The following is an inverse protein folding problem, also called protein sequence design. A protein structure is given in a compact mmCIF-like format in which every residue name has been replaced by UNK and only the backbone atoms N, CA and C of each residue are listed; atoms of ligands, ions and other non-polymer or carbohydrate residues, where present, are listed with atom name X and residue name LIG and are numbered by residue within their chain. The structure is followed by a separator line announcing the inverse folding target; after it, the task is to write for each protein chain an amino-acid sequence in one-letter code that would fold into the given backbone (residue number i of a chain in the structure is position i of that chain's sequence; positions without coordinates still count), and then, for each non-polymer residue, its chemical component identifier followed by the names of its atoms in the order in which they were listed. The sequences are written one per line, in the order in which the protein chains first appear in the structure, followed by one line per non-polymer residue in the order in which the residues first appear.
data_IF_241906439538
#
_entry.id   IF_241906439538
#
_cell.length_a   1.000
_cell.length_b   1.000
_cell.length_c   1.000
_cell.angle_alpha   90.00
_cell.angle_beta   90.00
_cell.angle_gamma   90.00
#
_symmetry.space_group_name_H-M   'P 1'
#
loop_
_entity.id
_entity.type
_entity.pdbx_description
1 polymer ?
#
# COMPACT_ATOMS: atom_id res chain seq x y z
N UNK A 1 -24.60 -8.72 -18.52
CA UNK A 1 -24.77 -7.11 -18.82
C UNK A 1 -23.65 -6.74 -18.06
N UNK A 2 -22.83 -5.77 -19.60
CA UNK A 2 -21.68 -4.72 -18.67
C UNK A 2 -21.77 -4.12 -17.03
N UNK A 3 -21.04 -3.90 -16.09
CA UNK A 3 -21.23 -3.58 -14.94
C UNK A 3 -20.01 -2.24 -14.38
N UNK A 4 -20.36 -1.68 -14.11
CA UNK A 4 -19.30 -0.36 -13.39
C UNK A 4 -18.60 -1.05 -11.91
N UNK A 5 -17.11 -0.97 -12.10
CA UNK A 5 -17.00 -1.44 -10.84
C UNK A 5 -16.00 0.07 -10.67
N UNK A 6 -15.56 0.51 -9.55
CA UNK A 6 -14.64 1.73 -9.07
C UNK A 6 -13.53 1.42 -7.61
N UNK A 7 -12.18 1.55 -7.92
CA UNK A 7 -11.34 1.67 -7.07
C UNK A 7 -10.75 3.26 -6.42
N UNK A 8 -10.74 3.86 -5.19
CA UNK A 8 -9.80 4.72 -5.00
C UNK A 8 -8.64 4.48 -4.56
N UNK A 9 -8.05 5.72 -4.84
CA UNK A 9 -6.33 6.04 -3.96
C UNK A 9 -6.10 6.88 -3.71
N UNK A 10 -5.39 7.08 -2.39
CA UNK A 10 -4.54 8.26 -1.74
C UNK A 10 -2.73 8.69 -2.09
N UNK A 11 -2.60 9.75 -1.80
CA UNK A 11 -1.68 9.95 -2.20
C UNK A 11 -0.82 9.83 -0.93
N UNK A 12 0.94 9.65 -1.24
CA UNK A 12 1.55 9.83 0.13
C UNK A 12 1.39 11.14 0.75
N UNK A 13 0.86 12.30 0.42
CA UNK A 13 0.36 13.05 1.78
C UNK A 13 -1.17 13.16 2.61
N UNK A 14 -1.54 12.09 2.15
CA UNK A 14 -3.16 11.89 2.44
C UNK A 14 -2.65 11.66 4.54
N UNK A 15 -3.67 12.07 4.83
CA UNK A 15 -3.25 11.81 6.58
C UNK A 15 -2.99 10.32 6.88
N UNK A 16 -3.70 9.56 6.46
CA UNK A 16 -3.80 8.44 6.80
C UNK A 16 -2.30 7.60 6.13
N UNK A 17 -1.76 8.10 5.54
CA UNK A 17 -0.89 7.82 4.53
C UNK A 17 0.57 8.40 5.12
N UNK A 18 0.25 9.92 5.76
CA UNK A 18 1.36 10.33 6.67
C UNK A 18 1.51 9.26 7.54
N UNK A 19 0.31 9.25 8.50
CA UNK A 19 0.65 8.14 9.78
C UNK A 19 1.35 6.43 9.04
N UNK A 20 1.02 5.88 8.29
CA UNK A 20 1.43 4.87 7.95
C UNK A 20 3.19 4.98 7.66
N UNK A 21 3.13 5.92 6.85
CA UNK A 21 4.67 5.90 6.69
C UNK A 21 5.20 6.67 7.46
N UNK A 22 5.08 7.19 8.77
CA UNK A 22 6.08 7.29 9.82
C UNK A 22 5.92 6.14 11.03
N UNK A 23 5.14 4.98 10.89
CA UNK A 23 4.81 4.09 11.04
C UNK A 23 5.48 3.05 11.17
N UNK A 24 5.91 2.69 9.59
CA UNK A 24 6.58 1.84 8.66
C UNK A 24 8.05 2.67 8.61
N UNK A 25 8.37 3.57 8.94
CA UNK A 25 9.72 4.31 8.82
C UNK A 25 10.12 4.12 10.43
N UNK A 26 9.17 4.23 11.45
CA UNK A 26 9.58 3.91 12.98
C UNK A 26 10.13 2.42 13.07
N UNK A 27 9.69 1.43 12.32
CA UNK A 27 9.59 -0.27 12.49
C UNK A 27 11.30 -0.17 11.62
N UNK A 28 11.39 0.04 10.29
CA UNK A 28 12.69 0.03 9.85
C UNK A 28 13.43 0.48 10.54
N UNK A 29 13.40 1.12 11.13
CA UNK A 29 14.93 2.38 11.88
C UNK A 29 14.88 1.07 13.30
N UNK A 30 14.25 0.88 13.97
CA UNK A 30 14.27 -0.59 14.18
C UNK A 30 14.93 -1.74 14.10
N UNK A 31 14.65 -2.27 13.03
CA UNK A 31 15.08 -3.08 12.21
C UNK A 31 16.50 -3.09 11.62
N UNK A 32 16.79 -1.40 11.43
CA UNK A 32 18.03 -1.38 11.21
C UNK A 32 19.34 -1.71 12.52
N UNK A 33 18.77 -1.55 13.72
CA UNK A 33 19.53 -1.81 14.85
C UNK A 33 19.17 -2.92 15.29
N UNK A 34 18.30 -3.44 15.10
CA UNK A 34 18.18 -4.74 15.42
C UNK A 34 17.28 -5.72 14.68
N UNK A 35 17.82 -6.63 13.90
CA UNK A 35 16.65 -7.09 12.86
C UNK A 35 15.57 -8.06 13.91
N UNK A 36 16.39 -8.53 15.19
CA UNK A 36 15.01 -9.33 15.57
C UNK A 36 14.29 -8.29 16.46
N UNK A 37 14.47 -6.75 16.33
CA UNK A 37 13.10 -6.22 16.98
C UNK A 37 11.35 -6.41 16.92
N UNK A 38 10.76 -6.34 17.83
CA UNK A 38 9.64 -6.65 18.19
C UNK A 38 8.49 -5.28 17.66
N UNK A 39 8.11 -4.98 16.86
CA UNK A 39 7.57 -3.63 16.82
C UNK A 39 6.04 -3.63 16.67
N UNK A 40 5.03 -3.08 16.90
CA UNK A 40 3.86 -2.46 16.96
C UNK A 40 3.76 -0.92 17.25
N UNK A 41 3.72 0.16 16.05
CA UNK A 41 3.65 0.94 16.23
C UNK A 41 2.45 1.46 15.27
N UNK A 42 1.98 2.66 15.87
CA UNK A 42 1.04 3.66 15.37
C UNK A 42 1.13 4.66 15.75
N UNK A 43 0.45 5.97 14.80
CA UNK A 43 1.04 6.84 14.32
C UNK A 43 -0.35 7.39 13.81
N UNK A 44 -1.11 8.71 14.93
CA UNK A 44 -1.80 9.55 15.11
C UNK A 44 -1.35 11.24 13.89
N UNK A 45 -1.31 11.88 13.16
CA UNK A 45 -1.72 12.59 12.85
C UNK A 45 -3.02 13.76 12.48
N UNK A 46 -2.35 14.95 13.47
CA UNK A 46 -3.77 15.86 13.47
C UNK A 46 -2.69 17.06 13.12
N UNK A 47 -3.49 18.53 13.49
CA UNK A 47 -2.89 20.03 13.11
C UNK A 47 -2.08 19.95 14.41
N UNK A 48 -0.80 20.47 13.50
CA UNK A 48 0.08 20.52 14.28
C UNK A 48 1.03 19.66 15.21
N UNK A 49 0.02 18.21 15.35
CA UNK A 49 0.57 17.25 16.43
C UNK A 49 0.87 16.04 15.06
N UNK A 50 1.78 14.98 16.07
CA UNK A 50 2.16 13.96 16.05
C UNK A 50 2.18 12.92 16.83
N UNK A 51 1.39 12.10 17.11
CA UNK A 51 1.40 11.20 18.19
C UNK A 51 1.79 9.76 17.46
N UNK A 52 2.86 9.29 18.47
CA UNK A 52 3.25 7.75 18.24
C UNK A 52 3.08 7.29 19.12
N UNK A 53 2.53 5.56 19.54
CA UNK A 53 2.29 4.89 20.22
C UNK A 53 2.49 3.34 19.77
N UNK A 54 2.52 2.55 20.74
CA UNK A 54 2.78 0.85 20.87
C UNK A 54 3.92 0.38 21.69
N UNK A 55 4.11 -1.02 21.38
CA UNK A 55 5.16 -1.48 21.93
C UNK A 55 6.28 -1.69 21.06
N UNK A 56 7.63 -1.59 21.51
CA UNK A 56 8.48 -2.11 20.87
C UNK A 56 9.25 -2.45 22.00
N UNK A 57 10.28 -3.83 21.43
CA UNK A 57 11.04 -4.41 22.36
C UNK A 57 12.32 -5.00 21.18
N UNK A 58 13.50 -4.53 21.80
CA UNK A 58 14.64 -4.11 20.63
C UNK A 58 15.93 -3.41 21.55
N UNK A 59 17.02 -3.92 21.16
CA UNK A 59 18.56 -3.48 21.62
C UNK A 59 18.49 -2.13 21.30
N UNK A 60 18.22 -1.49 19.94
CA UNK A 60 18.61 -0.48 19.49
C UNK A 60 17.75 0.65 20.05
N UNK A 61 18.71 1.87 19.72
CA UNK A 61 18.05 3.27 20.26
C UNK A 61 17.69 3.80 19.10
N UNK A 62 16.47 4.57 18.85
CA UNK A 62 15.83 4.89 17.91
C UNK A 62 15.03 6.92 18.53
N UNK A 63 15.79 7.40 17.42
CA UNK A 63 15.13 8.87 17.49
C UNK A 63 13.82 9.07 16.90
N UNK A 64 12.63 8.72 17.35
CA UNK A 64 11.33 8.60 16.87
C UNK A 64 11.08 10.01 16.66
N UNK A 65 11.80 10.99 16.76
CA UNK A 65 10.94 12.33 16.72
C UNK A 65 12.05 12.45 15.04
N UNK A 66 13.02 12.77 14.44
CA UNK A 66 14.31 12.90 14.03
C UNK A 66 13.50 11.95 12.83
N UNK A 67 12.98 10.34 13.21
CA UNK A 67 12.11 9.74 11.99
C UNK A 67 11.47 10.43 11.60
N UNK A 68 10.42 10.79 12.14
CA UNK A 68 8.65 11.34 11.82
C UNK A 68 9.39 12.65 11.12
N UNK A 69 9.97 13.78 12.01
CA UNK A 69 10.23 14.65 10.67
C UNK A 69 10.97 14.58 9.37
N UNK A 70 11.83 13.55 9.49
CA UNK A 70 12.62 13.13 8.07
C UNK A 70 11.34 12.52 7.16
N UNK A 71 10.68 12.10 7.10
CA UNK A 71 9.33 11.31 6.71
C UNK A 71 8.27 12.75 6.46
N UNK A 72 7.93 13.54 7.03
CA UNK A 72 7.40 14.92 7.04
C UNK A 72 7.82 15.67 6.09
N UNK A 73 8.96 15.58 5.53
CA UNK A 73 9.66 16.84 5.36
C UNK A 73 9.81 15.68 3.78
N UNK A 74 10.24 14.64 3.47
CA UNK A 74 10.13 14.02 2.59
C UNK A 74 8.95 13.60 1.64
N UNK A 75 7.83 14.37 2.55
CA UNK A 75 6.18 13.82 1.49
C UNK A 75 6.59 15.52 1.20
N UNK A 76 6.88 16.24 1.53
CA UNK A 76 6.53 17.54 1.27
C UNK A 76 5.91 18.98 2.43
N UNK A 77 5.53 18.12 3.55
CA UNK A 77 4.48 19.29 4.41
C UNK A 77 6.39 19.71 5.14
N UNK A 78 7.18 21.03 4.47
CA UNK A 78 7.89 21.21 4.79
C UNK A 78 7.41 23.48 4.80
N UNK A 79 6.16 23.95 4.83
CA UNK A 79 5.76 24.84 4.68
C UNK A 79 5.08 25.33 6.02
N UNK A 80 5.06 26.00 6.82
CA UNK A 80 4.06 26.62 8.07
C UNK A 80 2.82 27.00 7.97
N UNK A 81 2.74 27.44 6.21
CA UNK A 81 1.09 27.74 6.25
C UNK A 81 0.22 26.62 5.82
N UNK A 82 1.42 24.98 5.94
CA UNK A 82 0.19 24.16 5.77
C UNK A 82 -0.35 23.46 7.45
N UNK A 83 0.41 24.39 8.20
CA UNK A 83 -0.28 24.12 9.85
C UNK A 83 -0.02 22.65 10.20
N UNK A 84 0.62 21.80 9.51
CA UNK A 84 1.63 20.17 10.14
C UNK A 84 2.38 20.63 8.97
N UNK A 85 4.31 20.58 9.55
CA UNK A 85 5.18 21.00 8.56
C UNK A 85 6.36 19.99 9.73
N UNK A 86 7.42 19.61 9.22
CA UNK A 86 8.56 18.61 9.86
C UNK A 86 9.06 19.78 10.75
N UNK A 87 9.23 20.84 10.27
CA UNK A 87 10.30 21.62 11.67
C UNK A 87 9.45 21.94 12.72
N UNK A 88 7.93 22.53 12.78
CA UNK A 88 7.29 23.18 13.78
C UNK A 88 6.25 22.01 14.60
N UNK A 89 5.52 20.88 14.30
CA UNK A 89 4.75 20.53 14.75
C UNK A 89 5.33 19.75 16.08
N UNK A 90 4.53 19.22 17.05
CA UNK A 90 4.79 18.33 17.81
C UNK A 90 4.64 16.77 17.59
N UNK A 91 6.15 16.30 18.48
CA UNK A 91 5.95 14.89 18.51
C UNK A 91 5.82 14.27 19.67
N UNK A 92 4.75 13.30 19.81
CA UNK A 92 4.44 13.10 20.93
C UNK A 92 5.11 11.93 20.83
N UNK A 93 5.87 11.15 22.11
CA UNK A 93 6.33 9.51 21.77
C UNK A 93 5.48 8.79 23.07
N UNK A 94 4.37 7.71 23.17
CA UNK A 94 4.34 7.10 23.95
C UNK A 94 4.62 5.35 23.85
N UNK A 95 5.46 5.15 22.70
CA UNK A 95 6.20 4.24 23.64
C UNK A 95 6.78 3.64 24.54
N UNK A 96 6.34 1.86 24.61
CA UNK A 96 6.38 1.19 25.77
C UNK A 96 7.31 -0.09 25.25
N UNK A 97 7.65 -0.88 26.41
CA UNK A 97 8.46 -2.18 26.23
C UNK A 97 7.08 -3.04 25.60
N UNK A 98 7.03 -3.71 25.19
CA UNK A 98 6.27 -5.05 24.87
C UNK A 98 5.99 -5.82 26.74
N UNK A 99 4.85 -6.59 26.63
CA UNK A 99 3.93 -7.39 27.70
C UNK A 99 5.36 -8.84 27.45
N UNK A 100 5.27 -9.07 28.53
CA UNK A 100 5.52 -10.42 28.44
C UNK A 100 4.68 -11.18 28.36
N UNK A 101 3.84 -11.39 28.60
CA UNK A 101 2.81 -12.10 27.93
C UNK A 101 2.34 -12.67 27.10
N UNK A 102 2.19 -11.57 25.88
CA UNK A 102 1.97 -11.49 24.44
C UNK A 102 3.40 -12.63 24.00
N UNK A 103 4.55 -12.09 24.57
CA UNK A 103 6.00 -12.75 23.82
C UNK A 103 5.79 -14.25 23.95
N UNK A 104 5.01 -14.86 25.14
CA UNK A 104 4.99 -16.48 25.59
C UNK A 104 4.57 -17.25 24.42
N UNK A 105 3.74 -17.07 23.57
CA UNK A 105 3.14 -16.97 22.50
C UNK A 105 4.42 -17.68 21.11
N UNK A 106 5.25 -16.50 20.78
CA UNK A 106 5.78 -15.92 19.92
C UNK A 106 7.35 -16.58 19.74
N UNK A 107 7.97 -16.35 20.99
CA UNK A 107 9.30 -17.17 21.24
C UNK A 107 9.15 -17.85 22.72
N UNK A 108 9.25 -18.74 21.97
CA UNK A 108 9.16 -20.22 22.12
C UNK A 108 10.53 -20.65 22.75
N UNK A 109 10.76 -21.34 23.51
CA UNK A 109 12.05 -21.78 24.23
C UNK A 109 12.70 -23.36 23.63
N UNK A 110 13.70 -23.48 23.57
CA UNK A 110 14.71 -24.84 23.16
C UNK A 110 13.78 -25.66 21.70
N UNK A 111 13.72 -25.55 20.74
CA UNK A 111 13.37 -26.25 18.84
C UNK A 111 11.94 -26.16 19.09
N UNK A 112 11.14 -25.75 19.74
CA UNK A 112 9.71 -25.54 19.24
C UNK A 112 9.74 -24.23 18.21
N UNK A 113 8.45 -24.38 17.24
CA UNK A 113 8.44 -23.75 16.09
C UNK A 113 7.76 -22.19 16.55
N UNK A 114 7.98 -21.41 16.36
CA UNK A 114 7.11 -19.80 16.42
C UNK A 114 5.95 -20.04 15.54
N UNK A 115 5.33 -19.54 16.61
CA UNK A 115 3.27 -19.69 16.55
C UNK A 115 3.65 -18.79 15.93
N UNK A 116 2.22 -18.54 15.34
CA UNK A 116 1.77 -17.09 14.82
C UNK A 116 1.16 -16.64 16.47
N UNK A 117 1.64 -15.15 15.90
CA UNK A 117 1.74 -13.79 16.93
C UNK A 117 0.03 -13.27 17.62
N UNK A 118 -0.17 -14.04 16.75
CA UNK A 118 -2.31 -13.03 16.77
C UNK A 118 -2.62 -14.63 15.94
N UNK A 119 -4.50 -14.26 16.17
CA UNK A 119 -5.01 -15.13 15.63
C UNK A 119 -5.76 -14.01 14.26
N UNK A 120 -6.21 -14.60 13.52
CA UNK A 120 -6.67 -13.67 12.28
C UNK A 120 -6.60 -14.42 11.01
N UNK A 121 -7.59 -13.71 10.28
CA UNK A 121 -7.61 -14.13 8.85
C UNK A 121 -6.90 -13.07 7.65
N UNK A 122 -6.44 -14.05 7.15
CA UNK A 122 -5.67 -12.52 5.93
C UNK A 122 -5.84 -13.59 4.17
N UNK A 123 -5.90 -12.54 3.42
CA UNK A 123 -6.47 -12.69 1.78
C UNK A 123 -5.22 -12.21 0.89
N UNK A 124 -5.05 -13.07 0.28
CA UNK A 124 -4.13 -12.82 -1.11
C UNK A 124 -5.58 -12.97 -2.21
N UNK A 125 -4.96 -12.10 -2.92
CA UNK A 125 -6.01 -11.74 -4.56
C UNK A 125 -5.15 -11.32 -5.47
N UNK A 126 -5.55 -12.46 -6.74
CA UNK A 126 -4.73 -11.90 -8.06
C UNK A 126 -5.76 -12.09 -8.86
N UNK A 127 -5.96 -10.99 -10.15
CA UNK A 127 -6.55 -11.25 -11.38
C UNK A 127 -5.81 -10.95 -12.61
N UNK A 128 -6.15 -11.56 -13.56
CA UNK A 128 -5.45 -11.41 -14.90
C UNK A 128 -6.17 -9.88 -15.64
N UNK A 129 -6.29 -8.98 -14.97
CA UNK A 129 -6.61 -7.33 -15.79
C UNK A 129 -5.02 -6.18 -16.11
N UNK A 130 -4.34 -6.83 -15.14
CA UNK A 130 -2.88 -5.64 -15.46
C UNK A 130 -1.55 -6.85 -15.24
N UNK A 131 -0.64 -5.94 -15.98
CA UNK A 131 0.61 -6.61 -15.56
C UNK A 131 1.32 -7.34 -14.60
N UNK A 132 0.48 -6.84 -13.20
CA UNK A 132 1.21 -7.48 -11.96
C UNK A 132 -0.41 -8.19 -11.28
N UNK A 133 -1.34 -8.63 -11.92
CA UNK A 133 -1.89 -9.27 -11.71
C UNK A 133 -3.37 -8.83 -10.54
N UNK A 134 -3.21 -7.45 -10.89
CA UNK A 134 -4.02 -6.87 -9.81
C UNK A 134 -5.14 -5.84 -10.55
N UNK A 135 -6.28 -5.17 -9.69
CA UNK A 135 -7.35 -4.64 -10.17
C UNK A 135 -7.08 -3.49 -10.96
N UNK A 136 -7.37 -3.48 -12.12
CA UNK A 136 -7.22 -2.36 -13.16
C UNK A 136 -7.67 -0.75 -12.96
N UNK A 137 -8.77 -0.75 -12.13
CA UNK A 137 -9.61 0.43 -11.00
C UNK A 137 -8.60 0.94 -10.14
N UNK A 138 -7.91 -0.10 -9.71
CA UNK A 138 -6.64 0.44 -8.21
C UNK A 138 -5.67 0.56 -8.78
N UNK A 139 -4.73 0.29 -9.71
CA UNK A 139 -3.22 0.30 -10.74
C UNK A 139 -3.76 1.49 -11.08
N UNK A 140 -4.80 2.21 -12.13
CA UNK A 140 -5.16 3.84 -12.50
C UNK A 140 -5.09 4.35 -11.55
N UNK A 141 -6.00 3.81 -10.60
CA UNK A 141 -5.98 5.26 -9.57
C UNK A 141 -4.44 5.92 -8.67
N UNK A 142 -3.32 4.85 -8.01
CA UNK A 142 -2.14 4.77 -8.11
C UNK A 142 -1.47 5.22 -9.00
N UNK A 143 -1.74 5.23 -9.87
CA UNK A 143 -0.38 5.94 -11.43
C UNK A 143 -1.21 7.22 -11.18
N UNK A 144 -2.61 7.56 -11.11
CA UNK A 144 -2.82 9.12 -11.55
C UNK A 144 -1.91 9.94 -10.30
N UNK A 145 -2.14 9.50 -9.01
CA UNK A 145 -1.49 10.08 -7.85
C UNK A 145 0.20 10.30 -7.54
N UNK A 146 0.52 8.79 -8.20
CA UNK A 146 2.13 9.04 -8.39
C UNK A 146 2.85 9.66 -9.81
N UNK A 147 2.32 9.79 -10.35
CA UNK A 147 2.41 11.19 -11.42
C UNK A 147 2.12 12.86 -11.12
N UNK A 148 1.05 12.58 -10.34
CA UNK A 148 0.58 13.92 -9.94
C UNK A 148 1.56 14.62 -8.61
N UNK A 149 2.17 13.64 -7.89
CA UNK A 149 3.11 13.66 -6.97
C UNK A 149 4.89 13.95 -8.10
N UNK A 150 4.82 13.26 -8.84
CA UNK A 150 6.27 13.33 -10.05
C UNK A 150 5.88 15.31 -10.09
N UNK A 151 4.92 15.12 -10.97
CA UNK A 151 4.60 17.02 -11.16
C UNK A 151 4.84 18.06 -10.06
N UNK A 152 4.19 17.52 -9.07
CA UNK A 152 4.61 18.38 -7.83
C UNK A 152 6.02 18.59 -7.52
N UNK A 153 6.92 17.71 -7.48
CA UNK A 153 7.72 17.58 -7.27
C UNK A 153 8.92 18.19 -8.43
N UNK A 154 8.99 17.97 -9.26
CA UNK A 154 9.33 18.68 -10.46
C UNK A 154 9.40 20.52 -10.32
N UNK A 155 8.05 20.89 -10.10
CA UNK A 155 7.83 22.08 -9.90
C UNK A 155 7.63 23.16 -11.10
N UNK A 156 7.59 22.18 -11.93
CA UNK A 156 7.49 22.99 -13.44
C UNK A 156 6.50 23.57 -13.75
N UNK A 157 5.27 22.46 -13.78
CA UNK A 157 3.79 23.13 -13.64
C UNK A 157 3.36 22.76 -12.87
N UNK A 158 2.08 22.73 -12.74
CA UNK A 158 0.96 22.83 -11.78
C UNK A 158 1.82 23.23 -10.52
N UNK A 159 2.17 24.49 -10.46
CA UNK A 159 3.30 24.58 -9.63
C UNK A 159 2.28 24.79 -7.87
N UNK A 160 0.70 24.72 -7.98
CA UNK A 160 0.17 25.21 -6.98
C UNK A 160 -0.03 23.90 -6.11
N UNK A 161 0.25 22.54 -6.92
CA UNK A 161 -0.08 21.20 -5.58
C UNK A 161 0.83 20.83 -4.65
N UNK A 162 -0.32 20.43 -3.99
CA UNK A 162 0.73 20.19 -2.37
C UNK A 162 0.24 18.66 -2.10
N UNK A 163 0.51 18.45 -1.03
CA UNK A 163 1.12 16.82 -1.14
C UNK A 163 -0.24 16.33 -1.13
N UNK A 164 -1.57 16.21 -0.68
CA UNK A 164 -2.62 15.48 -0.07
C UNK A 164 -3.80 15.48 -1.80
N UNK A 165 -3.79 14.16 -1.76
CA UNK A 165 -4.52 13.57 -2.88
C UNK A 165 -5.15 12.73 -2.57
N UNK A 166 -6.53 12.50 -3.72
CA UNK A 166 -7.49 11.15 -3.94
C UNK A 166 -7.52 11.08 -5.41
N UNK A 167 -7.51 9.76 -5.52
CA UNK A 167 -8.13 9.79 -6.96
C UNK A 167 -9.16 8.68 -6.94
N UNK A 168 -9.81 8.46 -7.74
CA UNK A 168 -10.97 7.79 -8.03
C UNK A 168 -11.18 6.95 -9.57
N UNK A 169 -11.38 5.98 -9.94
CA UNK A 169 -11.05 5.45 -11.09
C UNK A 169 -12.49 4.53 -11.38
N UNK A 170 -13.34 4.65 -12.23
CA UNK A 170 -15.18 3.46 -12.96
C UNK A 170 -14.42 3.05 -13.62
N UNK A 171 -14.59 1.66 -13.74
CA UNK A 171 -14.11 0.80 -15.09
C UNK A 171 -15.38 0.44 -15.23
N UNK A 172 -15.58 0.46 -17.18
CA UNK A 172 -16.89 -0.45 -17.60
C UNK A 172 -16.11 -1.99 -17.61
N UNK A 173 -16.79 -2.97 -17.13
CA UNK A 173 -16.72 -4.34 -17.31
C UNK A 173 -17.28 -5.14 -18.38
N UNK A 174 -16.93 -6.30 -19.41
CA UNK A 174 -17.81 -6.41 -20.21
C UNK A 174 -18.65 -7.72 -18.92
N UNK A 175 -19.68 -8.52 -19.85
CA UNK A 175 -19.66 -9.63 -19.70
C UNK A 175 -19.31 -10.87 -19.24
N UNK A 176 -18.04 -10.69 -20.03
CA UNK A 176 -16.63 -11.83 -19.44
C UNK A 176 -15.86 -11.18 -18.42
N UNK A 177 -16.29 -10.12 -17.53
CA UNK A 177 -15.45 -9.74 -16.64
C UNK A 177 -14.31 -8.85 -16.94
N UNK A 178 -13.96 -8.74 -18.11
CA UNK A 178 -12.86 -8.25 -18.67
C UNK A 178 -13.11 -6.62 -19.25
N UNK A 179 -12.15 -5.78 -18.26
CA UNK A 179 -12.52 -4.36 -18.70
C UNK A 179 -12.20 -4.03 -19.55
N UNK A 180 -13.09 -2.64 -20.41
CA UNK A 180 -13.50 -2.24 -21.31
C UNK A 180 -12.90 -1.02 -21.40
N UNK A 181 -13.04 -0.14 -21.17
CA UNK A 181 -12.88 1.27 -21.17
C UNK A 181 -12.80 1.87 -19.45
N UNK A 182 -12.21 2.99 -19.08
CA UNK A 182 -12.58 3.67 -18.42
C UNK A 182 -13.84 4.70 -18.25
N UNK A 183 -14.69 4.74 -17.68
CA UNK A 183 -15.54 5.52 -17.57
C UNK A 183 -16.15 7.02 -16.52
N UNK A 184 -15.03 6.40 -15.40
CA UNK A 184 -14.99 8.05 -14.49
C UNK A 184 -13.81 7.72 -14.09
N UNK A 185 -13.07 9.33 -14.38
CA UNK A 185 -12.07 9.74 -13.33
C UNK A 185 -12.51 10.74 -12.08
N UNK A 186 -12.08 10.04 -10.97
CA UNK A 186 -12.12 11.57 -9.72
C UNK A 186 -10.66 12.24 -9.40
N UNK A 187 -10.60 13.18 -9.67
CA UNK A 187 -9.25 13.75 -9.07
C UNK A 187 -9.56 14.80 -8.34
N UNK A 188 -8.94 14.69 -6.88
CA UNK A 188 -9.14 15.87 -5.66
C UNK A 188 -7.80 15.73 -5.44
N UNK A 189 -6.78 17.27 -5.71
CA UNK A 189 -5.75 17.70 -4.88
C UNK A 189 -6.08 19.09 -4.09
N UNK A 190 -4.86 19.10 -2.92
CA UNK A 190 -4.56 19.64 -2.60
C UNK A 190 -3.69 20.93 -3.68
N UNK A 191 -4.26 22.44 -2.90
CA UNK A 191 -3.72 23.49 -4.22
C UNK A 191 -3.39 24.68 -3.28
N UNK A 192 -2.33 25.45 -3.66
CA UNK A 192 -2.19 26.82 -2.90
C UNK A 192 -3.36 27.82 -3.47
N UNK A 193 -3.72 29.09 -3.05
CA UNK A 193 -4.47 30.11 -3.43
C UNK A 193 -3.80 30.88 -4.41
N UNK A 194 -3.52 29.96 -5.35
CA UNK A 194 -2.77 30.60 -6.44
C UNK A 194 -3.46 32.32 -7.43
N UNK A 195 -5.13 32.25 -7.16
CA UNK A 195 -5.59 33.27 -7.37
C UNK A 195 -6.58 34.12 -6.61
N UNK A 196 -5.58 34.84 -6.48
CA UNK A 196 -6.47 35.93 -5.11
C UNK A 196 -7.78 36.99 -5.28
N UNK A 197 -8.73 37.14 -4.51
CA UNK A 197 -9.28 38.36 -5.31
C UNK A 197 -8.88 39.97 -4.96
N UNK A 198 -9.70 40.80 -5.82
CA UNK A 198 -8.79 41.66 -5.86
C UNK A 198 -9.86 42.89 -6.24
N UNK A 199 -9.69 44.23 -6.59
CA UNK A 199 -10.77 45.27 -6.43
C UNK A 199 -11.83 44.49 -7.48
N UNK A 200 -11.42 44.05 -8.58
CA UNK A 200 -12.32 43.76 -9.62
C UNK A 200 -12.71 42.33 -9.73
N UNK A 201 -12.33 41.42 -8.48
CA UNK A 201 -12.47 40.01 -8.57
C UNK A 201 -12.86 39.93 -7.44
N UNK A 202 -14.08 39.09 -7.00
CA UNK A 202 -14.35 38.63 -5.64
C UNK A 202 -13.89 37.24 -5.60
N UNK A 203 -14.33 36.80 -4.23
CA UNK A 203 -13.35 35.66 -3.75
C UNK A 203 -14.25 33.99 -4.95
N UNK A 204 -15.67 34.65 -5.31
CA UNK A 204 -16.12 33.32 -6.21
C UNK A 204 -15.52 33.03 -7.00
N UNK A 205 -15.08 34.67 -7.90
CA UNK A 205 -14.51 34.98 -9.39
C UNK A 205 -12.90 34.24 -9.16
N UNK A 206 -12.18 34.34 -8.24
CA UNK A 206 -10.88 33.74 -7.72
C UNK A 206 -11.09 32.19 -7.90
N UNK A 207 -11.76 31.72 -6.96
CA UNK A 207 -11.95 30.31 -6.67
C UNK A 207 -12.74 29.66 -7.69
N UNK A 208 -13.68 30.52 -8.59
CA UNK A 208 -14.18 29.66 -10.32
C UNK A 208 -13.24 29.57 -11.22
N UNK A 209 -12.53 30.92 -11.25
CA UNK A 209 -11.30 30.33 -11.79
C UNK A 209 -10.26 29.74 -11.64
N UNK A 210 -9.41 29.41 -10.71
CA UNK A 210 -8.87 28.26 -10.22
C UNK A 210 -9.12 27.17 -10.22
N UNK A 211 -10.26 26.84 -9.95
CA UNK A 211 -10.88 25.31 -10.21
C UNK A 211 -11.01 25.09 -11.51
N UNK A 212 -11.57 26.27 -12.55
CA UNK A 212 -11.37 25.35 -14.43
C UNK A 212 -9.49 25.51 -14.37
N UNK A 213 -8.72 26.35 -14.34
CA UNK A 213 -7.40 26.05 -14.67
C UNK A 213 -7.10 24.55 -13.72
N UNK A 214 -7.01 23.99 -12.75
CA UNK A 214 -7.11 22.75 -12.01
C UNK A 214 -7.52 21.72 -13.18
N UNK A 215 -8.99 22.19 -13.69
CA UNK A 215 -9.55 20.90 -14.13
C UNK A 215 -9.03 20.66 -15.75
N UNK A 216 -8.48 21.95 -16.36
CA UNK A 216 -8.18 22.02 -17.74
C UNK A 216 -6.60 21.27 -17.19
N UNK A 217 -5.75 21.81 -16.33
CA UNK A 217 -4.00 20.97 -16.29
C UNK A 217 -4.02 19.37 -16.05
N UNK A 218 -5.44 18.97 -15.11
CA UNK A 218 -5.58 17.62 -14.91
C UNK A 218 -5.89 17.08 -16.40
N UNK A 219 -7.01 17.52 -16.58
CA UNK A 219 -7.01 17.36 -18.59
C UNK A 219 -6.23 17.28 -19.39
N UNK A 220 -5.57 18.28 -19.38
CA UNK A 220 -4.62 18.44 -20.54
C UNK A 220 -2.59 17.48 -19.98
N UNK A 221 -2.66 17.96 -18.91
CA UNK A 221 -1.15 17.62 -18.37
C UNK A 221 -1.11 16.26 -17.55
N UNK A 222 -1.88 16.42 -16.77
CA UNK A 222 -1.86 15.00 -15.61
C UNK A 222 -2.14 13.44 -16.27
N UNK A 223 -3.56 13.66 -16.99
CA UNK A 223 -3.87 12.68 -17.69
C UNK A 223 -2.94 12.11 -18.91
N UNK A 224 -2.69 12.91 -19.86
CA UNK A 224 -1.98 12.76 -20.96
C UNK A 224 -0.33 12.33 -20.57
N UNK A 225 0.21 12.85 -19.38
CA UNK A 225 1.30 11.67 -18.53
C UNK A 225 1.38 10.84 -18.30
N UNK A 226 0.02 10.84 -17.51
CA UNK A 226 -0.69 8.84 -17.32
C UNK A 226 -0.58 8.04 -18.05
N UNK A 227 -0.76 8.38 -19.47
CA UNK A 227 -1.57 7.85 -20.10
C UNK A 227 -0.16 7.26 -20.56
N UNK A 228 0.51 8.72 -21.35
CA UNK A 228 2.45 8.20 -21.75
C UNK A 228 3.14 7.40 -20.49
N UNK A 229 3.48 7.46 -19.56
CA UNK A 229 3.82 6.31 -18.36
C UNK A 229 3.50 5.16 -18.62
N UNK A 230 2.01 4.89 -19.01
CA UNK A 230 1.44 3.57 -19.11
C UNK A 230 2.18 2.69 -20.34
N UNK A 231 2.13 3.80 -21.33
CA UNK A 231 2.36 3.34 -22.96
C UNK A 231 4.31 3.06 -22.68
N UNK A 232 4.69 3.59 -22.41
CA UNK A 232 6.20 3.86 -21.80
C UNK A 232 6.43 1.91 -21.08
N UNK A 233 5.57 1.60 -20.60
CA UNK A 233 5.63 0.46 -19.56
C UNK A 233 5.27 -0.63 -20.13
N UNK A 234 4.88 -0.36 -21.62
CA UNK A 234 3.80 -1.17 -22.33
C UNK A 234 2.31 -1.83 -21.73
N UNK A 235 2.16 -1.09 -20.86
CA UNK A 235 0.48 -1.35 -19.79
C UNK A 235 -0.07 -0.91 -20.76
N UNK A 236 -1.05 -2.32 -21.13
CA UNK A 236 -2.32 -2.68 -21.76
C UNK A 236 -3.08 -1.27 -20.85
N UNK A 237 -3.13 -1.32 -19.88
CA UNK A 237 -3.84 -0.18 -19.25
C UNK A 237 -4.19 1.52 -19.95
N UNK A 238 -3.34 1.84 -20.49
CA UNK A 238 -2.90 2.83 -21.36
C UNK A 238 -4.19 2.64 -22.43
N UNK A 239 -4.54 1.86 -23.18
CA UNK A 239 -5.90 1.66 -24.36
C UNK A 239 -7.04 1.65 -23.39
N UNK A 240 -7.36 1.06 -22.30
CA UNK A 240 -8.38 1.69 -21.44
C UNK A 240 -8.81 3.00 -21.43
N UNK A 241 -7.94 4.25 -21.18
CA UNK A 241 -8.37 5.49 -21.43
C UNK A 241 -7.88 5.82 -22.67
N UNK A 242 -9.38 6.36 -23.17
CA UNK A 242 -10.10 7.16 -24.58
C UNK A 242 -10.46 8.56 -23.96
N UNK A 243 -11.16 9.23 -25.00
CA UNK A 243 -10.93 10.17 -24.74
C UNK A 243 -13.30 10.48 -24.55
N UNK A 244 -13.60 9.45 -23.95
CA UNK A 244 -14.98 9.36 -23.52
C UNK A 244 -14.68 8.88 -22.29
N UNK A 245 -14.19 9.38 -21.10
CA UNK A 245 -15.18 9.40 -20.03
C UNK A 245 -15.20 10.74 -19.34
N UNK A 246 -16.21 10.51 -18.02
CA UNK A 246 -16.08 11.63 -17.24
C UNK A 246 -15.25 11.59 -16.35
N UNK A 247 -14.48 13.34 -16.34
CA UNK A 247 -13.85 13.82 -15.50
C UNK A 247 -14.33 14.66 -14.26
N UNK A 248 -14.04 14.55 -13.35
CA UNK A 248 -14.27 15.54 -11.93
C UNK A 248 -12.89 15.35 -11.41
N UNK A 249 -12.82 17.09 -11.24
CA UNK A 249 -11.85 17.66 -10.32
C UNK A 249 -11.74 18.48 -9.24
N UNK A 250 -11.76 18.42 -8.39
CA UNK A 250 -12.03 19.11 -6.84
C UNK A 250 -13.60 19.19 -6.64
N UNK A 251 -14.35 18.18 -7.00
CA UNK A 251 -16.08 18.96 -6.64
C UNK A 251 -16.74 19.07 -6.16
N UNK A 252 -15.84 19.83 -4.75
CA UNK A 252 -16.47 20.07 -3.73
C UNK A 252 -16.03 21.39 -3.65
N UNK A 253 -15.19 21.92 -4.93
CA UNK A 253 -14.43 23.17 -5.07
C UNK A 253 -13.26 23.37 -4.66
N UNK A 254 -12.75 24.61 -3.82
CA UNK A 254 -11.26 24.87 -3.65
C UNK A 254 -10.93 23.75 -2.21
N UNK A 255 -10.17 23.35 -2.42
CA UNK A 255 -9.25 22.39 -1.76
C UNK A 255 -7.56 22.95 -1.22
N UNK A 256 -7.74 24.00 -0.11
CA UNK A 256 -6.41 24.46 -0.03
C UNK A 256 -6.06 23.61 1.57
N UNK A 257 -7.30 23.65 2.64
CA UNK A 257 -6.51 22.90 3.96
C UNK A 257 -6.64 21.26 3.37
N UNK A 258 -5.80 20.87 3.78
CA UNK A 258 -5.93 19.64 3.22
C UNK A 258 -4.35 18.79 4.14
N UNK A 259 -4.33 17.91 3.85
CA UNK A 259 -3.35 16.76 5.17
C UNK A 259 -3.96 16.59 6.25
N UNK A 260 -2.91 16.45 7.08
CA UNK A 260 -3.01 16.57 8.83
C UNK A 260 -3.43 17.94 9.43
N UNK A 261 -3.91 19.01 8.65
CA UNK A 261 -4.63 20.17 9.06
C UNK A 261 -6.04 19.84 8.77
N UNK A 262 -6.11 19.74 7.70
CA UNK A 262 -7.85 18.92 6.84
C UNK A 262 -8.69 18.26 7.61
N UNK A 263 -7.96 17.16 7.46
CA UNK A 263 -8.23 15.65 8.60
C UNK A 263 -7.36 15.11 9.32
N UNK A 264 -7.61 14.50 10.19
CA UNK A 264 -6.83 13.79 11.69
C UNK A 264 -6.24 12.07 10.65
N UNK A 265 -5.20 12.05 10.40
CA UNK A 265 -4.70 10.57 9.72
C UNK A 265 -4.54 9.46 11.04
N UNK A 266 -4.47 8.38 10.69
CA UNK A 266 -4.11 7.01 11.58
C UNK A 266 -3.42 5.73 10.88
N UNK A 267 -2.67 5.49 11.13
CA UNK A 267 -2.58 3.83 11.11
C UNK A 267 -3.30 3.20 10.51
N UNK A 268 -3.04 2.68 9.20
CA UNK A 268 -4.01 1.54 9.30
C UNK A 268 -5.56 1.69 8.50
N UNK A 269 -5.79 3.07 8.46
CA UNK A 269 -7.25 3.87 7.85
C UNK A 269 -7.47 3.23 6.56
N UNK A 270 -6.23 2.90 5.69
CA UNK A 270 -6.29 2.77 4.31
C UNK A 270 -5.79 1.62 3.75
N UNK A 271 -6.49 0.26 4.56
CA UNK A 271 -6.12 -1.14 4.76
C UNK A 271 -6.89 -1.68 3.44
N UNK A 272 -7.63 -1.22 2.42
CA UNK A 272 -8.18 -1.07 1.06
C UNK A 272 -7.61 -0.86 0.32
N UNK A 273 -7.05 0.55 -0.20
CA UNK A 273 -5.95 1.30 -0.68
C UNK A 273 -4.61 0.54 -1.10
N UNK A 274 -4.37 0.20 0.35
CA UNK A 274 -3.00 -0.75 1.03
C UNK A 274 -2.80 -2.16 -0.09
N UNK A 275 -4.30 -2.80 -0.41
CA UNK A 275 -4.47 -4.55 -0.36
C UNK A 275 -5.23 -4.08 -2.13
N UNK A 276 -5.95 -4.36 -2.29
CA UNK A 276 -6.90 -4.78 -4.05
C UNK A 276 -8.16 -3.56 -4.35
N UNK A 277 -8.28 -2.74 -3.54
CA UNK A 277 -9.11 -1.71 -3.70
C UNK A 277 -10.60 -2.27 -4.22
N UNK A 278 -10.62 -3.24 -2.89
CA UNK A 278 -12.13 -3.43 -2.70
C UNK A 278 -13.15 -4.85 -3.97
N UNK A 279 -11.70 -5.30 -4.52
CA UNK A 279 -11.90 -6.24 -5.27
C UNK A 279 -11.78 -7.75 -4.79
N UNK A 280 -10.61 -7.58 -3.71
CA UNK A 280 -10.30 -8.87 -3.22
C UNK A 280 -11.10 -8.74 -1.85
N UNK A 281 -11.73 -9.55 -0.79
CA UNK A 281 -11.56 -9.64 0.28
C UNK A 281 -9.93 -9.14 1.56
N UNK A 282 -10.48 -8.48 2.84
CA UNK A 282 -9.28 -8.18 3.18
C UNK A 282 -9.90 -8.59 4.82
N UNK A 283 -8.72 -8.76 5.87
CA UNK A 283 -8.82 -9.71 7.02
C UNK A 283 -9.21 -8.44 8.00
N UNK A 284 -8.66 -7.30 8.10
CA UNK A 284 -9.04 -6.13 8.75
C UNK A 284 -7.97 -6.05 9.56
N UNK A 285 -6.76 -6.12 9.66
CA UNK A 285 -5.71 -6.14 9.82
C UNK A 285 -4.64 -5.03 9.02
N UNK A 286 -4.10 -4.25 9.95
CA UNK A 286 -3.39 -2.95 9.58
C UNK A 286 -2.28 -3.54 8.93
N UNK A 287 -1.59 -2.97 8.27
CA UNK A 287 0.37 -3.69 7.61
C UNK A 287 1.33 -2.52 8.53
N UNK A 288 1.07 -1.78 7.81
CA UNK A 288 2.30 -0.12 8.80
C UNK A 288 2.16 -0.22 9.94
N UNK A 289 3.71 -0.13 10.59
CA UNK A 289 3.97 -0.17 12.00
C UNK A 289 4.19 -1.82 12.97
N UNK A 290 3.52 -2.88 11.78
CA UNK A 290 4.26 -3.94 12.61
C UNK A 290 5.04 -5.31 11.87
N UNK A 291 5.91 -5.56 12.66
CA UNK A 291 6.71 -6.18 11.80
C UNK A 291 6.30 -7.65 11.64
N UNK A 292 7.30 -8.48 10.89
CA UNK A 292 7.21 -9.63 10.40
C UNK A 292 6.79 -10.53 11.07
N UNK A 293 6.79 -10.89 12.48
CA UNK A 293 5.85 -11.74 13.21
C UNK A 293 4.24 -11.79 13.72
N UNK A 294 4.08 -10.37 13.05
CA UNK A 294 2.63 -10.12 13.01
C UNK A 294 1.95 -10.59 11.79
N UNK A 295 1.42 -11.76 11.65
CA UNK A 295 0.50 -12.80 10.77
C UNK A 295 -0.06 -12.06 9.84
N UNK A 296 -1.04 -11.02 10.31
CA UNK A 296 -1.75 -9.36 9.65
C UNK A 296 -0.68 -8.95 8.59
N UNK A 297 0.47 -9.17 8.63
CA UNK A 297 1.38 -8.70 7.37
C UNK A 297 2.00 -9.92 6.78
N UNK A 298 2.56 -10.47 7.35
CA UNK A 298 3.80 -11.60 6.47
C UNK A 298 2.23 -12.27 5.89
N UNK A 299 1.75 -13.14 6.43
CA UNK A 299 0.46 -14.21 5.91
C UNK A 299 -0.05 -13.30 4.84
N UNK A 300 -0.43 -12.01 4.91
CA UNK A 300 -1.07 -11.76 3.93
C UNK A 300 -0.26 -11.23 2.95
N UNK A 301 0.93 -11.11 3.33
CA UNK A 301 2.12 -11.17 1.05
C UNK A 301 2.21 -12.58 0.96
N UNK A 302 2.33 -13.77 1.79
CA UNK A 302 2.03 -15.19 1.57
C UNK A 302 1.12 -15.41 0.77
N UNK A 303 -0.09 -14.80 1.23
CA UNK A 303 -1.43 -14.79 0.32
C UNK A 303 -1.52 -14.55 -0.98
N UNK A 304 -0.66 -13.42 -0.87
CA UNK A 304 -0.65 -12.61 -1.86
C UNK A 304 0.33 -13.20 -3.08
N UNK A 305 1.14 -13.76 -2.68
CA UNK A 305 2.22 -14.43 -3.61
C UNK A 305 1.63 -15.72 -4.17
N UNK A 306 0.92 -16.56 -2.65
CA UNK A 306 0.77 -17.86 -3.87
C UNK A 306 -0.88 -17.15 -4.94
N UNK A 307 -1.77 -16.15 -4.69
CA UNK A 307 -2.80 -15.95 -5.30
C UNK A 307 -2.15 -15.78 -7.25
N UNK A 308 -1.02 -14.54 -6.69
CA UNK A 308 -0.44 -14.01 -7.96
C UNK A 308 0.01 -15.34 -8.89
N UNK A 309 0.82 -16.21 -8.39
CA UNK A 309 1.84 -16.97 -8.99
C UNK A 309 0.88 -17.98 -9.52
N UNK A 310 -0.71 -18.29 -8.71
CA UNK A 310 -1.39 -18.98 -9.40
C UNK A 310 -2.32 -18.66 -10.63
N UNK A 311 -2.27 -17.58 -10.27
CA UNK A 311 -2.86 -17.08 -11.69
C UNK A 311 -2.20 -16.62 -12.85
N UNK A 312 -0.87 -16.06 -12.76
CA UNK A 312 0.22 -16.22 -13.87
C UNK A 312 0.64 -17.86 -14.50
N UNK A 313 0.29 -18.70 -13.31
CA UNK A 313 0.66 -20.16 -13.68
C UNK A 313 -0.68 -20.49 -14.96
N UNK A 314 -1.79 -19.62 -14.92
CA UNK A 314 -2.91 -19.96 -15.49
C UNK A 314 -3.80 -20.78 -15.02
N UNK A 315 -3.84 -20.89 -13.81
CA UNK A 315 -4.89 -22.11 -13.38
C UNK A 315 -6.02 -21.73 -12.91
N UNK A 316 -6.18 -20.52 -12.48
CA UNK A 316 -7.41 -19.12 -12.86
C UNK A 316 -6.75 -18.64 -13.36
N UNK A 317 -8.03 -17.14 -13.81
CA UNK A 317 -8.23 -15.76 -14.57
C UNK A 317 -8.35 -14.92 -13.05
N UNK A 318 -8.99 -15.36 -12.21
CA UNK A 318 -9.07 -14.69 -10.85
C UNK A 318 -9.51 -15.48 -9.42
N UNK A 319 -8.00 -15.18 -8.79
CA UNK A 319 -8.24 -16.17 -7.19
C UNK A 319 -8.25 -15.38 -6.21
N UNK A 320 -9.12 -15.52 -5.20
CA UNK A 320 -8.82 -15.55 -3.92
C UNK A 320 -8.02 -16.40 -2.71
N UNK A 321 -7.09 -15.97 -2.08
CA UNK A 321 -6.88 -16.95 -1.60
C UNK A 321 -6.58 -16.35 0.03
N UNK A 322 -7.74 -17.73 0.94
CA UNK A 322 -7.81 -16.92 2.70
C UNK A 322 -6.72 -18.24 3.53
N UNK A 323 -5.77 -17.38 4.16
CA UNK A 323 -5.59 -18.12 5.48
C UNK A 323 -5.43 -17.73 6.89
N UNK A 324 -6.09 -18.50 7.47
CA UNK A 324 -6.20 -18.40 9.01
C UNK A 324 -5.44 -19.52 10.19
N UNK A 325 -5.63 -18.17 10.99
CA UNK A 325 -4.07 -18.35 12.21
C UNK A 325 -4.77 -18.56 13.48
N UNK A 326 -4.69 -20.00 14.48
CA UNK A 326 -5.24 -19.12 15.65
C UNK A 326 -3.51 -18.93 16.70
N UNK A 327 -3.72 -17.65 17.56
CA UNK A 327 -2.37 -17.56 18.26
C UNK A 327 -1.91 -18.28 19.08
N UNK A 328 -0.11 -18.22 19.18
CA UNK A 328 0.46 -19.38 19.60
C UNK A 328 0.47 -21.13 18.64
N UNK A 329 -0.18 -20.87 17.49
CA UNK A 329 0.36 -21.89 16.40
C UNK A 329 0.57 -21.92 15.27
N UNK A 330 1.99 -22.98 14.86
CA UNK A 330 2.33 -22.23 14.17
C UNK A 330 1.96 -22.65 12.34
N UNK A 331 0.65 -24.06 12.08
CA UNK A 331 0.72 -23.90 11.28
C UNK A 331 -0.75 -23.81 10.49
N UNK A 332 -0.87 -23.11 9.73
CA UNK A 332 -2.37 -22.55 9.29
C UNK A 332 -3.74 -23.17 9.31
N UNK A 333 -4.73 -22.31 10.46
CA UNK A 333 -5.90 -23.50 10.48
C UNK A 333 -6.54 -23.76 9.29
N UNK A 334 -6.63 -23.58 8.76
CA UNK A 334 -7.31 -23.53 6.95
C UNK A 334 -6.72 -22.73 5.60
N UNK A 335 -6.96 -23.29 4.54
CA UNK A 335 -6.99 -22.32 3.52
C UNK A 335 -8.25 -22.61 2.41
N UNK A 336 -8.32 -21.13 2.34
CA UNK A 336 -10.01 -21.24 1.38
C UNK A 336 -9.37 -20.67 0.05
N UNK A 337 -9.74 -21.20 -1.08
CA UNK A 337 -9.69 -20.72 -2.79
C UNK A 337 -11.05 -20.38 -3.14
N UNK A 338 -11.22 -19.22 -4.02
CA UNK A 338 -11.99 -18.95 -4.51
C UNK A 338 -11.55 -18.38 -5.86
N UNK A 339 -12.07 -19.64 -6.93
CA UNK A 339 -11.59 -18.89 -8.37
C UNK A 339 -12.41 -18.17 -9.39
N UNK A 340 -13.71 -17.72 -8.57
CA UNK A 340 -14.72 -17.32 -9.24
C UNK A 340 -15.21 -17.57 -10.54
N UNK A 341 -15.00 -19.04 -10.20
CA UNK A 341 -15.52 -19.85 -11.50
C UNK A 341 -15.11 -19.68 -12.48
N UNK A 342 -13.81 -19.15 -12.36
CA UNK A 342 -12.53 -19.38 -13.83
C UNK A 342 -11.72 -19.98 -13.39
N UNK A 343 -11.63 -21.20 -13.29
CA UNK A 343 -10.66 -22.13 -12.93
C UNK A 343 -10.75 -22.41 -14.92
N UNK A 344 -9.48 -23.02 -14.98
CA UNK A 344 -9.02 -23.62 -16.12
C UNK A 344 -8.34 -25.14 -16.12
N UNK A 345 -8.45 -25.40 -14.31
CA UNK A 345 -8.32 -26.75 -14.88
C UNK A 345 -9.30 -27.67 -13.95
N UNK A 346 -9.23 -28.71 -14.10
CA UNK A 346 -10.81 -29.60 -13.74
C UNK A 346 -10.51 -30.38 -12.11
N UNK A 347 -10.20 -29.28 -11.34
CA UNK A 347 -9.84 -29.44 -9.74
C UNK A 347 -11.13 -28.76 -9.33
N UNK A 348 -11.42 -29.09 -8.00
CA UNK A 348 -13.03 -27.93 -7.37
C UNK A 348 -11.89 -26.77 -6.76
N UNK A 349 -12.15 -25.62 -6.11
CA UNK A 349 -11.11 -25.32 -5.12
C UNK A 349 -11.18 -25.38 -3.96
N UNK A 350 -11.74 -26.61 -3.67
CA UNK A 350 -11.33 -26.80 -2.27
C UNK A 350 -9.90 -28.19 -2.55
N UNK A 351 -9.55 -28.48 -3.82
CA UNK A 351 -9.30 -29.45 -4.42
C UNK A 351 -7.47 -28.64 -4.68
N UNK A 352 -7.82 -27.61 -5.20
CA UNK A 352 -6.49 -26.40 -5.48
C UNK A 352 -5.93 -25.99 -4.05
N UNK A 353 -6.57 -25.68 -3.19
CA UNK A 353 -6.37 -25.61 -1.81
C UNK A 353 -5.73 -26.57 -1.15
N UNK A 354 -6.31 -27.43 -0.97
CA UNK A 354 -5.28 -29.20 -0.78
C UNK A 354 -4.10 -29.22 -1.61
N UNK A 355 -4.12 -28.82 -2.79
CA UNK A 355 -2.66 -28.51 -3.34
C UNK A 355 -2.10 -27.36 -3.09
N UNK A 356 -2.06 -26.44 -2.89
CA UNK A 356 -1.73 -24.67 -2.17
C UNK A 356 -1.15 -25.24 -0.69
N UNK A 357 -1.81 -26.19 0.26
CA UNK A 357 -1.74 -26.37 1.54
C UNK A 357 0.16 -26.90 1.36
N UNK A 358 0.05 -28.37 0.48
CA UNK A 358 1.03 -29.10 0.60
C UNK A 358 2.30 -28.55 -0.50
N UNK A 359 2.20 -27.62 -1.01
CA UNK A 359 3.08 -26.50 -2.25
C UNK A 359 3.81 -25.89 -0.87
N UNK A 360 3.34 -24.90 -0.20
CA UNK A 360 3.71 -23.39 0.09
C UNK A 360 4.30 -23.97 1.82
N UNK A 361 5.07 -23.77 1.94
CA UNK A 361 5.62 -23.60 4.00
C UNK A 361 4.41 -22.56 4.06
N UNK A 362 3.29 -22.44 4.78
CA UNK A 362 3.04 -21.38 5.35
C UNK A 362 2.87 -20.97 6.95
N UNK A 363 4.03 -21.95 7.59
CA UNK A 363 4.76 -21.60 9.22
C UNK A 363 5.08 -20.20 9.18
N UNK A 364 5.09 -19.12 10.10
CA UNK A 364 5.08 -17.76 10.41
C UNK A 364 6.56 -18.12 9.92
N UNK A 365 7.42 -18.30 10.40
CA UNK A 365 8.97 -18.34 10.27
C UNK A 365 9.37 -18.05 8.95
N UNK A 366 9.18 -19.49 8.29
CA UNK A 366 9.01 -19.87 7.03
C UNK A 366 8.85 -18.69 5.72
N UNK A 367 7.45 -18.32 6.24
CA UNK A 367 7.37 -17.36 5.20
C UNK A 367 8.15 -15.63 5.45
N UNK A 368 8.62 -15.59 7.02
CA UNK A 368 9.54 -14.43 7.19
C UNK A 368 11.12 -14.76 6.71
N UNK A 369 11.59 -16.06 6.63
CA UNK A 369 12.60 -16.43 5.76
C UNK A 369 12.44 -16.14 4.23
N UNK A 370 11.29 -16.91 3.19
CA UNK A 370 11.28 -17.00 2.20
C UNK A 370 11.28 -15.20 1.80
N UNK A 371 10.57 -14.44 1.99
CA UNK A 371 10.45 -13.12 1.59
C UNK A 371 11.46 -11.97 1.88
N UNK A 372 12.50 -12.66 3.25
CA UNK A 372 13.44 -11.57 3.90
C UNK A 372 12.67 -10.64 5.28
N UNK A 373 12.04 -10.93 5.60
CA UNK A 373 10.54 -10.16 6.60
C UNK A 373 11.55 -9.27 7.46
N UNK A 374 12.61 -9.64 7.62
CA UNK A 374 13.51 -9.64 9.16
C UNK A 374 14.63 -7.88 8.31
N UNK A 375 14.69 -7.37 7.72
CA UNK A 375 15.11 -6.57 7.03
C UNK A 375 14.72 -5.05 6.97
N UNK A 376 14.86 -4.04 6.93
CA UNK A 376 14.07 -2.84 6.51
C UNK A 376 13.65 -2.61 5.50
N UNK A 377 12.71 -3.06 5.44
CA UNK A 377 11.83 -2.90 3.71
C UNK A 377 10.75 -1.83 3.53
N UNK A 378 10.14 -1.83 4.80
CA UNK A 378 8.70 -1.85 4.67
C UNK A 378 8.07 -0.13 4.85
N UNK A 379 8.81 0.95 5.15
CA UNK A 379 9.06 2.32 4.83
C UNK A 379 8.75 2.17 3.28
N UNK A 380 9.29 1.57 1.96
CA UNK A 380 9.11 1.79 0.67
C UNK A 380 7.82 1.47 0.20
N UNK A 381 6.51 0.66 1.67
CA UNK A 381 4.94 -0.17 1.46
C UNK A 381 3.91 0.68 1.49
N UNK A 382 4.26 1.36 2.33
CA UNK A 382 3.22 2.85 2.95
C UNK A 382 2.99 3.28 2.09
N UNK A 383 3.22 3.60 1.28
CA UNK A 383 2.54 4.65 0.01
C UNK A 383 1.94 3.58 -1.19
N UNK A 384 1.15 4.00 -2.05
CA UNK A 384 0.80 3.44 -3.44
C UNK A 384 0.38 1.94 -3.23
N UNK A 385 0.01 1.44 -2.34
CA UNK A 385 -0.36 0.01 -2.39
C UNK A 385 1.21 -1.00 -1.84
N UNK A 386 1.01 -2.17 -1.02
CA UNK A 386 1.64 -3.10 -0.68
C UNK A 386 1.92 -4.25 -1.66
N UNK A 387 0.75 -4.32 -2.62
CA UNK A 387 0.82 -4.90 -3.67
C UNK A 387 1.06 -4.51 -5.27
N UNK A 388 0.70 -5.31 -6.16
CA UNK A 388 1.61 -5.14 -7.47
C UNK A 388 2.74 -4.33 -7.79
N UNK A 389 3.35 -4.49 -7.03
CA UNK A 389 4.75 -3.41 -7.09
C UNK A 389 5.66 -4.74 -7.87
N UNK A 390 6.95 -3.93 -8.61
CA UNK A 390 8.28 -4.89 -9.64
C UNK A 390 9.04 -5.25 -8.01
N UNK A 391 9.29 -6.05 -7.50
CA UNK A 391 10.55 -6.18 -7.16
C UNK A 391 11.68 -5.46 -7.46
N UNK A 392 12.46 -5.51 -6.47
CA UNK A 392 13.97 -4.94 -6.87
C UNK A 392 15.01 -5.15 -5.72
N UNK A 393 16.37 -4.93 -6.03
CA UNK A 393 17.19 -5.00 -4.49
C UNK A 393 17.84 -3.51 -4.87
N UNK A 394 17.89 -3.81 -3.42
CA UNK A 394 18.81 -2.37 -2.73
C UNK A 394 19.71 -2.30 -1.56
N UNK A 395 20.78 -2.05 -1.70
CA UNK A 395 21.45 -2.21 -0.47
C UNK A 395 21.03 -1.32 0.88
N UNK A 396 21.34 -2.47 1.71
CA UNK A 396 20.61 -1.95 3.23
C UNK A 396 21.75 -1.92 4.24
N UNK A 397 21.88 -0.98 4.73
CA UNK A 397 22.36 -1.47 6.30
C UNK A 397 22.12 -1.17 7.37
N UNK A 398 22.65 -2.04 7.94
CA UNK A 398 21.99 -2.65 9.50
C UNK A 398 23.07 -3.31 10.56
N UNK A 399 22.19 -2.98 11.83
CA UNK A 399 23.61 -3.60 12.78
C UNK A 399 22.96 -4.82 13.21
N UNK A 400 23.89 -6.11 13.09
CA UNK A 400 23.78 -7.11 13.60
C UNK A 400 24.87 -7.78 14.89
N UNK A 401 25.11 -8.12 15.73
CA UNK A 401 25.98 -8.89 16.87
C UNK A 401 26.70 -7.78 16.94
N UNK A 402 26.41 -6.42 17.56
CA UNK A 402 27.34 -5.35 17.43
C UNK A 402 28.17 -4.64 16.47
N UNK A 403 27.79 -5.04 15.05
CA UNK A 403 28.38 -4.73 13.92
C UNK A 403 27.90 -4.05 13.11
N UNK A 404 28.43 -3.00 12.39
CA UNK A 404 27.39 -2.45 10.46
C UNK A 404 27.72 -3.87 9.67
N UNK A 405 26.64 -3.72 8.67
CA UNK A 405 26.58 -4.68 7.93
C UNK A 405 25.61 -4.13 6.53
N UNK A 406 26.08 -4.57 5.12
CA UNK A 406 25.53 -3.97 4.13
C UNK A 406 25.11 -5.04 3.69
N UNK A 407 24.17 -4.82 2.99
CA UNK A 407 23.51 -6.49 2.22
C UNK A 407 22.40 -5.76 1.60
N UNK A 408 22.63 -6.43 -0.10
CA UNK A 408 21.76 -6.36 -1.32
C UNK A 408 20.26 -7.31 -0.44
N UNK A 409 19.43 -6.62 -0.66
CA UNK A 409 18.11 -6.83 0.24
C UNK A 409 16.92 -6.41 -1.03
N UNK A 410 16.38 -7.66 -1.24
CA UNK A 410 15.07 -7.48 -2.52
C UNK A 410 14.14 -6.68 -1.55
N UNK A 411 13.50 -5.76 -2.24
CA UNK A 411 12.04 -5.37 -1.79
C UNK A 411 10.68 -6.12 -2.73
N UNK A 412 9.58 -6.15 -2.05
CA UNK A 412 8.41 -6.73 -2.58
C UNK A 412 8.75 -8.00 -3.10
N UNK A 413 9.46 -9.02 -2.54
CA UNK A 413 9.97 -9.89 -2.59
C UNK A 413 8.75 -10.96 -3.21
N UNK A 414 7.71 -10.78 -2.21
CA UNK A 414 6.20 -11.57 -2.39
C UNK A 414 5.42 -11.52 -3.50
N UNK A 415 5.87 -10.08 -4.15
CA UNK A 415 5.24 -10.01 -6.01
C UNK A 415 6.39 -10.99 -6.84
N UNK A 416 7.20 -11.91 -6.61
CA UNK A 416 8.00 -12.78 -7.81
C UNK A 416 6.99 -13.91 -8.11
N UNK A 417 7.29 -14.23 -9.84
CA UNK A 417 6.53 -15.41 -10.03
C UNK A 417 7.20 -16.43 -10.10
N UNK A 418 8.18 -16.82 -9.15
CA UNK A 418 9.67 -17.76 -8.99
C UNK A 418 8.53 -19.38 -8.40
N UNK A 419 7.08 -19.32 -8.61
CA UNK A 419 6.21 -20.70 -8.28
C UNK A 419 6.08 -21.33 -9.69
N UNK A 420 5.62 -20.18 -10.59
CA UNK A 420 4.89 -20.68 -11.56
C UNK A 420 5.07 -22.18 -12.45
N UNK A 421 6.32 -22.26 -12.66
CA UNK A 421 6.98 -23.45 -13.16
C UNK A 421 6.48 -24.72 -12.54
N UNK A 422 6.77 -24.57 -10.85
CA UNK A 422 6.32 -25.59 -10.10
C UNK A 422 4.84 -25.79 -9.53
N UNK A 423 4.02 -24.71 -9.92
CA UNK A 423 2.27 -24.99 -10.10
C UNK A 423 1.90 -25.55 -11.54
N UNK A 424 2.89 -25.36 -11.96
CA UNK A 424 2.71 -25.46 -13.85
C UNK A 424 2.44 -27.34 -13.87
N UNK A 425 3.64 -27.52 -13.68
CA UNK A 425 4.33 -29.11 -13.13
C UNK A 425 3.10 -29.92 -12.20
N UNK A 426 2.63 -29.27 -11.46
CA UNK A 426 1.63 -30.18 -10.26
C UNK A 426 0.32 -29.68 -10.84
N UNK A 427 -0.11 -28.71 -11.63
CA UNK A 427 -1.61 -28.55 -12.08
C UNK A 427 -1.80 -29.54 -13.52
N UNK A 428 -0.46 -29.69 -14.14
CA UNK A 428 -0.37 -30.53 -15.60
C UNK A 428 -0.97 -29.49 -16.57
N UNK A 429 -0.34 -28.16 -16.59
CA UNK A 429 -0.41 -26.95 -17.17
C UNK A 429 0.77 -26.94 -17.73
#
# INVERSE_FOLDING_TARGET
MAFLFTSESVSEGHPDKVADQISDAILDEFLRHDLNSKVACETLCTTGLVVVSGEVRSEGYVDIQGVARRVIDRIGYNRSEYQFDAASCGILSAIHEQSSDINQGVDRKDGEEQGAGDQGIMFGYAVEETREFMPATLILSHVILKELAVIRREGEVMRYLRPDSKSQVTIEYGDDRRPQRVHTIVVSTQHDEFILPTNTRTEAEAEREMQRIIADDVRNILIPRVKARLERANDKLAELINDDYILHVNPTGKFVIGGPHGDTGLTGRKIIVDTYGGRGAHGGGAFSGKDSSKVDRSAAYAARHIAKNMVAAGVAREMLVQVSYAIGIAQPLSIYVDTYGTSNVELTDGQIAEKISAMFDLRPASIVERFGLKYPIFEATASYGHFGRRPYTELVRFVGDGKEFAKEVEFFSWEKLDEVDNIKQEFGL
#
